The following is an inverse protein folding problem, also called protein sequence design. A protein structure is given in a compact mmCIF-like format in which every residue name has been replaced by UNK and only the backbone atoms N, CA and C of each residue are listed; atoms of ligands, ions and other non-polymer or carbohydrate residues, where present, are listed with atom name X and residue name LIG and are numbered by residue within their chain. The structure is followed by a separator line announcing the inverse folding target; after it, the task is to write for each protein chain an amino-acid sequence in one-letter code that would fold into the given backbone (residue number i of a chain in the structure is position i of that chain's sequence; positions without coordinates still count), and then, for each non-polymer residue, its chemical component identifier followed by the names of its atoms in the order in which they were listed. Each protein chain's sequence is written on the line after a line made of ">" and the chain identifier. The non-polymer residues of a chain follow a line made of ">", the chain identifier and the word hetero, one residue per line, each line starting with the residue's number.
data_IF_010596161618
#
_entry.id   IF_010596161618
#
_cell.length_a   1.000
_cell.length_b   1.000
_cell.length_c   1.000
_cell.angle_alpha   90.00
_cell.angle_beta   90.00
_cell.angle_gamma   90.00
#
_symmetry.space_group_name_H-M   'P 1'
#
loop_
_entity.id
_entity.type
_entity.pdbx_description
1 polymer ?
#
# COMPACT_ATOMS: atom_id res chain seq x y z
N UNK A 1 4.01 19.28 27.62
CA UNK A 1 3.31 18.25 28.47
C UNK A 1 3.78 16.74 27.89
N UNK A 2 5.05 16.38 27.40
CA UNK A 2 5.55 15.45 26.76
C UNK A 2 5.27 13.75 27.64
N UNK A 3 4.31 13.47 27.19
CA UNK A 3 4.03 12.11 27.30
C UNK A 3 4.65 11.55 26.16
N UNK A 4 5.92 10.96 25.80
CA UNK A 4 6.24 9.85 24.81
C UNK A 4 5.48 8.92 25.44
N UNK A 5 4.48 8.40 24.64
CA UNK A 5 3.58 6.93 25.00
C UNK A 5 4.97 6.03 24.23
N UNK A 6 5.67 5.28 25.07
CA UNK A 6 6.35 3.88 24.37
C UNK A 6 5.38 3.21 23.27
N UNK A 7 5.25 3.21 22.17
CA UNK A 7 3.94 2.66 21.11
C UNK A 7 5.11 1.86 21.00
N UNK A 8 4.49 0.78 21.01
CA UNK A 8 5.21 -0.73 20.56
C UNK A 8 4.56 -1.25 20.00
N UNK A 9 5.26 -1.37 18.85
CA UNK A 9 4.37 -2.40 17.44
C UNK A 9 5.50 -4.05 17.31
N UNK A 10 4.82 -5.34 17.15
CA UNK A 10 5.17 -6.02 16.61
C UNK A 10 6.12 -5.72 15.45
N UNK A 11 7.13 -6.41 15.68
CA UNK A 11 8.14 -6.32 14.65
C UNK A 11 8.44 -8.11 13.96
N UNK A 12 8.03 -8.71 12.91
CA UNK A 12 8.10 -9.57 12.22
C UNK A 12 9.52 -9.50 11.87
N UNK A 13 10.34 -8.87 11.52
CA UNK A 13 12.08 -9.08 11.50
C UNK A 13 12.48 -10.05 12.63
N UNK A 14 12.19 -9.49 14.20
CA UNK A 14 12.99 -9.41 15.02
C UNK A 14 11.52 -10.78 15.99
N UNK A 15 10.83 -11.08 15.70
CA UNK A 15 9.96 -11.78 16.15
C UNK A 15 9.04 -11.13 17.30
N UNK A 16 9.36 -10.10 18.22
CA UNK A 16 9.34 -9.55 19.18
C UNK A 16 8.59 -7.83 19.26
N UNK A 17 7.82 -7.47 20.09
CA UNK A 17 7.18 -6.53 20.26
C UNK A 17 8.13 -5.11 20.99
N UNK A 18 8.65 -4.46 19.82
CA UNK A 18 9.43 -3.38 19.90
C UNK A 18 9.16 -1.71 20.01
N UNK A 19 9.84 -1.16 20.53
CA UNK A 19 9.60 0.47 20.81
C UNK A 19 9.41 0.98 19.24
N UNK A 20 8.64 1.75 19.13
CA UNK A 20 8.62 2.47 17.49
C UNK A 20 9.19 3.08 17.34
N UNK A 21 10.35 3.18 16.75
CA UNK A 21 11.39 4.56 16.53
C UNK A 21 11.69 5.29 15.21
N UNK A 22 10.92 5.92 14.90
CA UNK A 22 11.35 6.26 13.60
C UNK A 22 12.23 6.98 12.98
N UNK A 23 12.56 6.91 11.80
CA UNK A 23 13.86 7.17 11.24
C UNK A 23 14.19 9.04 11.82
N UNK A 24 12.68 9.81 11.28
CA UNK A 24 12.12 11.03 11.44
C UNK A 24 11.22 11.44 12.65
N UNK A 25 11.41 11.53 13.69
CA UNK A 25 10.11 12.01 14.70
C UNK A 25 9.04 12.78 14.59
N UNK A 26 9.81 13.38 13.27
CA UNK A 26 8.85 15.13 12.56
C UNK A 26 7.83 14.48 11.56
N UNK A 27 8.79 13.56 10.63
CA UNK A 27 7.88 13.00 9.76
C UNK A 27 8.03 10.95 9.88
N UNK A 28 6.98 10.66 9.95
CA UNK A 28 6.78 9.08 9.68
C UNK A 28 6.03 8.56 8.29
N UNK A 29 6.91 7.96 7.52
CA UNK A 29 6.37 7.37 6.33
C UNK A 29 6.20 5.94 6.81
N UNK A 30 4.63 5.64 5.90
CA UNK A 30 4.35 4.18 6.00
C UNK A 30 3.99 3.82 5.04
N UNK A 31 4.44 2.55 4.34
CA UNK A 31 4.06 1.82 3.45
C UNK A 31 3.39 0.36 3.59
N UNK A 32 2.10 0.62 3.37
CA UNK A 32 1.47 -1.36 3.29
C UNK A 32 0.93 -1.34 1.59
N UNK A 33 1.16 -2.34 1.30
CA UNK A 33 0.81 -3.00 -0.28
C UNK A 33 -0.90 -2.95 -0.20
N UNK A 34 -1.16 -2.96 -1.33
CA UNK A 34 -2.73 -2.29 -1.50
C UNK A 34 -3.11 -3.50 -2.32
N UNK A 35 -4.67 -3.74 -3.05
CA UNK A 35 -5.26 -4.34 -4.08
C UNK A 35 -4.69 -4.61 -5.63
N UNK A 36 -4.39 -5.63 -5.71
CA UNK A 36 -5.03 -5.99 -7.71
C UNK A 36 -5.84 -6.09 -7.86
N UNK A 37 -6.28 -5.21 -8.71
CA UNK A 37 -7.58 -4.38 -8.72
C UNK A 37 -8.24 -5.19 -9.98
N UNK A 38 -8.10 -6.53 -10.48
CA UNK A 38 -9.05 -7.37 -11.40
C UNK A 38 -10.45 -7.84 -10.89
N UNK A 39 -10.76 -7.52 -9.40
CA UNK A 39 -12.15 -8.52 -9.41
C UNK A 39 -12.68 -7.94 -7.87
N UNK A 40 -13.76 -7.83 -7.26
CA UNK A 40 -14.43 -6.83 -6.07
C UNK A 40 -13.25 -7.44 -4.94
N UNK A 41 -13.33 -6.26 -4.26
CA UNK A 41 -12.87 -6.40 -2.75
C UNK A 41 -13.51 -7.94 -1.97
N UNK A 42 -12.59 -8.50 -1.30
CA UNK A 42 -13.33 -9.63 0.04
C UNK A 42 -13.13 -9.11 1.08
N UNK A 43 -13.71 -9.57 1.85
CA UNK A 43 -13.33 -9.36 3.23
C UNK A 43 -12.01 -8.88 3.85
N UNK A 44 -11.52 -10.04 3.02
CA UNK A 44 -10.04 -10.26 3.42
C UNK A 44 -9.00 -9.08 3.33
N UNK A 45 -9.20 -8.02 1.88
CA UNK A 45 -8.83 -6.96 0.97
C UNK A 45 -9.05 -6.00 2.55
N UNK A 46 -10.72 -6.43 2.77
CA UNK A 46 -11.04 -4.92 3.71
C UNK A 46 -10.40 -4.91 5.35
N UNK A 47 -10.12 -6.22 5.51
CA UNK A 47 -9.54 -5.92 6.69
C UNK A 47 -8.51 -5.38 6.77
N UNK A 48 -7.33 -5.54 5.88
CA UNK A 48 -6.06 -5.35 5.59
C UNK A 48 -6.26 -3.55 5.92
N UNK A 49 -6.97 -3.19 4.96
CA UNK A 49 -7.43 -1.46 4.35
C UNK A 49 -7.92 -0.99 6.43
N UNK A 50 -8.69 -1.76 7.02
CA UNK A 50 -9.27 -0.90 8.59
C UNK A 50 -8.26 -1.28 9.38
N UNK A 51 -7.37 -2.33 9.56
CA UNK A 51 -6.24 -2.44 9.96
C UNK A 51 -5.00 -1.09 10.13
N UNK A 52 -4.74 -1.26 9.24
CA UNK A 52 -4.13 -0.09 8.36
C UNK A 52 -4.14 1.73 8.68
N UNK A 53 -5.55 1.13 8.37
CA UNK A 53 -6.11 2.92 8.59
C UNK A 53 -6.48 3.29 9.93
N UNK A 54 -6.65 2.45 10.62
CA UNK A 54 -6.53 2.52 12.40
C UNK A 54 -5.11 2.73 12.91
N UNK A 55 -4.22 1.92 12.44
CA UNK A 55 -2.76 2.48 12.88
C UNK A 55 -2.55 3.59 12.41
N UNK A 56 -2.88 4.36 11.12
CA UNK A 56 -2.17 5.38 10.20
C UNK A 56 -2.86 6.53 11.41
N UNK A 57 -4.19 6.35 11.53
CA UNK A 57 -4.72 7.64 12.34
C UNK A 57 -4.05 7.17 13.88
N UNK A 58 -3.69 5.98 14.69
CA UNK A 58 -3.69 6.50 16.02
C UNK A 58 -2.03 7.18 15.41
N UNK A 59 -1.02 7.02 14.69
CA UNK A 59 0.48 7.45 14.20
C UNK A 59 -0.28 8.56 14.44
N UNK A 60 -1.26 9.18 13.67
CA UNK A 60 -1.61 10.88 13.40
C UNK A 60 -2.11 11.81 14.57
N UNK A 61 -2.23 10.59 15.16
CA UNK A 61 -2.62 11.51 17.17
C UNK A 61 -1.06 11.50 17.75
N UNK A 62 -0.17 10.78 17.67
CA UNK A 62 1.07 10.64 18.46
C UNK A 62 2.15 11.33 17.93
N UNK A 63 2.48 11.57 16.48
CA UNK A 63 3.33 11.94 15.36
C UNK A 63 2.28 13.50 14.88
N UNK A 64 3.55 14.73 14.87
CA UNK A 64 3.05 15.53 14.28
C UNK A 64 2.86 15.51 12.26
N UNK A 65 3.69 14.56 12.28
CA UNK A 65 3.02 14.21 10.03
C UNK A 65 3.53 12.90 9.99
N UNK A 66 2.72 12.27 9.31
CA UNK A 66 2.55 11.07 8.66
C UNK A 66 1.69 11.31 7.11
N UNK A 67 2.87 10.42 6.21
CA UNK A 67 2.38 10.24 4.98
C UNK A 67 2.52 8.29 4.85
N UNK A 68 1.18 8.22 4.57
CA UNK A 68 1.04 6.97 4.45
C UNK A 68 0.76 6.58 2.62
N UNK A 69 1.57 5.50 2.71
CA UNK A 69 1.43 5.19 0.88
C UNK A 69 0.81 3.86 0.39
N UNK A 70 0.15 3.69 0.04
CA UNK A 70 -0.64 2.09 -0.47
C UNK A 70 -0.45 1.91 -1.81
N UNK A 71 -0.24 0.97 -2.65
CA UNK A 71 -0.20 1.15 -3.96
C UNK A 71 -1.59 0.56 -4.41
N UNK A 72 -1.83 0.77 -5.96
CA UNK A 72 -2.70 -0.19 -6.28
C UNK A 72 -2.14 -1.14 -7.57
N UNK A 73 -1.99 -2.30 -7.28
CA UNK A 73 -1.66 -3.39 -8.35
C UNK A 73 -2.48 -3.49 -9.84
N UNK A 74 -2.30 -2.62 -10.54
CA UNK A 74 -2.81 -2.81 -12.02
C UNK A 74 -2.20 -3.06 -13.12
N UNK A 75 -0.98 -4.04 -13.11
CA UNK A 75 -0.51 -4.90 -14.01
C UNK A 75 -0.11 -6.27 -12.99
N UNK A 76 -0.57 -7.48 -13.83
CA UNK A 76 -0.46 -8.69 -12.74
C UNK A 76 -1.42 -9.29 -13.69
N UNK A 77 -1.03 -10.67 -14.01
CA UNK A 77 -1.36 -11.91 -14.48
C UNK A 77 -2.89 -12.21 -14.85
N UNK A 78 -3.69 -12.23 -13.66
CA UNK A 78 -4.97 -12.12 -13.25
C UNK A 78 -5.77 -10.77 -13.55
N UNK A 79 -4.77 -9.89 -14.16
CA UNK A 79 -5.67 -8.74 -14.76
C UNK A 79 -5.59 -9.04 -16.21
N UNK A 80 -4.67 -9.48 -16.49
CA UNK A 80 -4.07 -9.77 -18.08
C UNK A 80 -5.17 -11.12 -18.60
N UNK A 81 -5.40 -11.67 -18.00
CA UNK A 81 -6.25 -13.30 -18.06
C UNK A 81 -7.60 -12.91 -18.35
N UNK A 82 -7.80 -11.94 -17.19
CA UNK A 82 -9.94 -10.89 -16.97
C UNK A 82 -9.96 -9.93 -18.25
N UNK A 83 -8.63 -9.55 -18.97
CA UNK A 83 -8.71 -8.75 -19.87
C UNK A 83 -9.16 -9.07 -21.25
N UNK A 84 -8.39 -10.70 -21.21
CA UNK A 84 -8.54 -11.76 -22.57
C UNK A 84 -9.93 -12.01 -22.61
N UNK A 85 -10.19 -12.64 -21.74
CA UNK A 85 -11.74 -12.98 -21.40
C UNK A 85 -12.67 -12.38 -21.77
N UNK A 86 -12.59 -11.08 -21.24
CA UNK A 86 -13.74 -10.05 -21.70
C UNK A 86 -13.39 -8.91 -23.40
N UNK A 87 -12.56 -9.85 -23.72
CA UNK A 87 -12.15 -8.88 -24.94
C UNK A 87 -11.80 -7.24 -24.38
N UNK A 88 -11.46 -6.65 -23.65
CA UNK A 88 -11.25 -5.31 -23.41
C UNK A 88 -9.77 -5.18 -23.15
N UNK A 89 -9.37 -4.18 -22.87
CA UNK A 89 -7.91 -3.47 -22.72
C UNK A 89 -8.21 -3.49 -20.56
N UNK A 90 -6.76 -4.09 -20.66
CA UNK A 90 -6.55 -4.23 -18.93
C UNK A 90 -6.92 -2.72 -18.25
N UNK A 91 -6.71 -1.49 -18.53
CA UNK A 91 -7.21 -0.60 -17.96
C UNK A 91 -8.83 -0.17 -18.05
N UNK A 92 -9.41 -1.10 -18.51
CA UNK A 92 -11.09 -1.07 -19.00
C UNK A 92 -11.28 -1.71 -17.32
N UNK A 93 -10.76 -2.58 -16.79
CA UNK A 93 -10.81 -3.49 -15.70
C UNK A 93 -9.91 -2.82 -14.55
N UNK A 94 -8.78 -2.28 -13.98
CA UNK A 94 -8.15 -1.84 -13.42
C UNK A 94 -8.93 -0.77 -13.10
N UNK A 95 -9.33 0.54 -13.76
CA UNK A 95 -10.24 1.72 -13.60
C UNK A 95 -11.23 1.34 -13.20
N UNK A 96 -12.32 0.14 -13.30
CA UNK A 96 -13.55 -0.19 -13.02
C UNK A 96 -13.19 -0.63 -11.62
N UNK A 97 -12.50 -1.28 -11.21
CA UNK A 97 -12.47 -2.43 -9.73
C UNK A 97 -10.87 -1.08 -8.71
N UNK A 98 -10.60 -0.60 -9.41
CA UNK A 98 -10.12 0.60 -8.65
C UNK A 98 -11.33 1.64 -7.66
N UNK A 99 -11.94 2.25 -8.71
CA UNK A 99 -12.74 3.16 -8.09
C UNK A 99 -13.81 2.47 -7.31
N UNK A 100 -14.36 0.88 -7.29
CA UNK A 100 -15.16 0.06 -6.81
C UNK A 100 -14.37 -0.27 -5.15
N UNK A 101 -12.86 -0.63 -5.79
CA UNK A 101 -12.31 -0.41 -4.04
C UNK A 101 -12.71 0.63 -3.15
N UNK A 102 -12.17 1.65 -3.77
CA UNK A 102 -11.86 3.10 -3.14
C UNK A 102 -13.27 3.30 -2.48
N UNK A 103 -14.80 3.46 -2.96
CA UNK A 103 -15.65 3.14 -2.83
C UNK A 103 -16.62 2.43 -1.90
N UNK A 104 -16.16 0.98 -1.59
CA UNK A 104 -16.35 -0.16 -0.74
C UNK A 104 -15.69 0.39 0.18
N UNK A 105 -14.10 0.70 0.53
CA UNK A 105 -13.08 1.25 1.68
C UNK A 105 -14.08 2.54 2.25
N UNK A 106 -14.39 3.64 1.83
CA UNK A 106 -14.43 4.41 2.06
C UNK A 106 -16.25 4.53 2.65
N UNK A 107 -16.86 3.74 2.15
CA UNK A 107 -18.41 2.79 3.25
C UNK A 107 -17.88 2.11 4.70
N UNK A 108 -16.65 1.40 4.36
CA UNK A 108 -16.08 0.97 5.69
C UNK A 108 -15.52 1.93 6.94
N UNK A 109 -15.62 3.25 6.22
CA UNK A 109 -15.06 4.28 7.26
C UNK A 109 -13.37 4.43 6.77
N UNK A 110 -12.48 3.87 6.02
CA UNK A 110 -11.36 3.58 5.79
C UNK A 110 -10.93 4.98 4.98
N UNK A 111 -10.01 6.10 5.13
CA UNK A 111 -9.01 6.68 4.27
C UNK A 111 -8.70 6.41 3.51
N UNK A 112 -8.97 6.82 2.49
CA UNK A 112 -7.81 6.65 1.48
C UNK A 112 -6.31 7.02 2.04
N UNK A 113 -5.28 6.81 1.56
CA UNK A 113 -3.84 6.80 1.59
C UNK A 113 -3.56 8.00 1.38
N UNK A 114 -2.43 8.59 1.61
CA UNK A 114 -1.67 10.10 1.64
C UNK A 114 -1.62 10.12 -0.31
N UNK A 115 -0.83 8.86 -0.38
CA UNK A 115 -0.53 8.39 -2.08
C UNK A 115 -0.92 7.28 -2.38
N UNK A 116 -1.57 6.92 -3.40
CA UNK A 116 -1.84 6.30 -4.07
C UNK A 116 -1.62 5.31 -5.39
N UNK A 117 0.33 5.33 -5.06
CA UNK A 117 0.94 5.02 -7.09
C UNK A 117 -0.33 3.52 -7.63
N UNK A 118 -0.02 3.87 -8.89
CA UNK A 118 -0.53 2.82 -9.70
C UNK A 118 0.97 2.04 -10.34
N UNK A 119 1.32 0.88 -10.24
CA UNK A 119 1.96 -0.20 -10.81
C UNK A 119 2.66 0.36 -12.20
N UNK A 120 1.55 0.95 -13.26
CA UNK A 120 2.00 0.89 -14.12
C UNK A 120 2.78 2.49 -14.93
N UNK A 121 2.14 3.08 -13.51
CA UNK A 121 2.55 4.22 -13.47
C UNK A 121 4.29 4.91 -13.01
N UNK A 122 4.84 3.45 -12.72
CA UNK A 122 6.01 3.66 -12.16
C UNK A 122 7.20 2.66 -12.73
N UNK A 123 6.49 2.04 -14.19
CA UNK A 123 7.50 1.62 -14.38
C UNK A 123 8.56 1.48 -15.06
N UNK A 124 9.00 3.03 -15.59
CA UNK A 124 10.38 3.73 -15.79
C UNK A 124 11.13 3.38 -14.44
N UNK A 125 10.89 3.63 -13.34
CA UNK A 125 11.84 3.51 -12.20
C UNK A 125 12.13 2.13 -11.40
N UNK A 126 11.04 1.24 -11.97
CA UNK A 126 10.90 -0.33 -11.92
C UNK A 126 12.28 -1.27 -12.64
N UNK A 127 12.20 -0.28 -14.56
CA UNK A 127 13.28 -0.88 -15.14
C UNK A 127 14.72 -0.59 -14.48
N UNK A 128 14.91 1.52 -13.91
CA UNK A 128 16.22 1.90 -13.86
C UNK A 128 16.52 0.71 -12.51
N UNK A 129 15.97 0.64 -10.95
CA UNK A 129 16.11 -0.10 -10.39
C UNK A 129 16.58 -1.48 -10.57
N UNK A 130 16.12 -2.32 -11.83
CA UNK A 130 16.58 -3.54 -12.32
C UNK A 130 17.77 -3.64 -12.92
N UNK A 131 18.34 -2.50 -14.05
CA UNK A 131 19.35 -2.02 -14.32
C UNK A 131 20.70 -2.02 -13.24
N UNK A 132 20.17 -0.80 -12.07
CA UNK A 132 21.12 -0.83 -11.03
C UNK A 132 21.47 -2.64 -10.39
N UNK A 133 20.37 -2.85 -9.89
CA UNK A 133 20.42 -4.30 -9.04
C UNK A 133 21.11 -5.21 -9.96
N UNK A 134 21.18 -5.29 -11.35
CA UNK A 134 21.99 -6.00 -12.61
C UNK A 134 23.35 -5.71 -12.50
N UNK A 135 23.55 -4.32 -12.38
CA UNK A 135 25.07 -3.49 -12.46
C UNK A 135 25.94 -3.91 -11.14
N UNK A 136 25.31 -4.26 -9.94
CA UNK A 136 25.79 -4.79 -8.80
C UNK A 136 25.80 -6.24 -8.69
N UNK A 137 25.25 -6.97 -9.73
CA UNK A 137 25.53 -8.66 -9.81
C UNK A 137 24.36 -8.70 -8.90
N UNK A 138 23.34 -8.03 -7.98
CA UNK A 138 22.62 -8.65 -7.64
C UNK A 138 21.28 -9.68 -8.25
N UNK A 139 21.69 -9.39 -9.55
CA UNK A 139 20.33 -10.13 -10.39
C UNK A 139 20.94 -10.47 -11.38
N UNK A 140 20.42 -11.88 -11.90
CA UNK A 140 21.37 -12.65 -13.22
C UNK A 140 20.82 -12.15 -14.66
#
# INVERSE_FOLDING_TARGET
>A
MSNHLDYHLFNTLSGKKEILKPSDPQHVKIYACGPTVYNYAHIGNARMAVVFDTFVRTLRFIFPKVTYVSNITDIDDKIIEAAVEQNVEISVITKKFTKIYNEDMAKLNVLAPDVQPKATEYIPEMIDLIKETHRERFCI
#
